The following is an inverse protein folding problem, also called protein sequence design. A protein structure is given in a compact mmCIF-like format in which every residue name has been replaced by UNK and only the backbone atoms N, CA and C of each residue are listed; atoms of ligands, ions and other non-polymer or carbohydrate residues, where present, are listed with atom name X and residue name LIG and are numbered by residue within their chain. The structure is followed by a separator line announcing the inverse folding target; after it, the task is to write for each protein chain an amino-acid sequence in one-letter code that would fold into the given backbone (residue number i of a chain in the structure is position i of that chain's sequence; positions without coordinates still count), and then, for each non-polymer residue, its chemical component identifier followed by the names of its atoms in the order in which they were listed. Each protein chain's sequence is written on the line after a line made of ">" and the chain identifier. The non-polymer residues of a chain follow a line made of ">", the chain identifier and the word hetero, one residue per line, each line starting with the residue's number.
data_IF_096251237203
#
_entry.id   IF_096251237203
#
_cell.length_a   1.000
_cell.length_b   1.000
_cell.length_c   1.000
_cell.angle_alpha   90.00
_cell.angle_beta   90.00
_cell.angle_gamma   90.00
#
_symmetry.space_group_name_H-M   'P 1'
#
loop_
_entity.id
_entity.type
_entity.pdbx_description
1 polymer ?
#
# COMPACT_ATOMS: atom_id res chain seq x y z
N UNK A 1 0.23 -14.81 7.46
CA UNK A 1 0.68 -13.61 7.00
C UNK A 1 0.13 -13.57 5.82
N UNK A 2 -0.98 -12.94 5.38
CA UNK A 2 -1.42 -13.14 3.72
C UNK A 2 -1.22 -13.13 2.23
N UNK A 3 -1.15 -14.58 1.68
CA UNK A 3 -0.46 -14.30 0.98
C UNK A 3 -0.52 -13.36 -0.43
N UNK A 4 -2.38 -13.14 -0.49
CA UNK A 4 -2.65 -12.04 -1.25
C UNK A 4 -1.36 -10.67 -1.26
N UNK A 5 -1.28 -10.26 -0.04
CA UNK A 5 -0.32 -9.24 0.20
C UNK A 5 1.11 -9.62 -0.58
N UNK A 6 1.47 -8.53 -1.32
CA UNK A 6 2.78 -8.59 -1.93
C UNK A 6 4.21 -7.55 -0.76
N UNK A 7 5.13 -8.30 -0.21
CA UNK A 7 6.03 -7.67 -0.25
C UNK A 7 7.01 -6.92 -1.19
N UNK A 8 7.45 -6.08 -1.22
CA UNK A 8 7.75 -4.99 -2.34
C UNK A 8 9.34 -4.57 -1.67
N UNK A 9 9.79 -4.32 -2.56
CA UNK A 9 11.18 -3.82 -2.42
C UNK A 9 11.76 -2.84 -3.44
N UNK A 10 12.55 -1.67 -2.91
CA UNK A 10 12.93 -0.75 -3.86
C UNK A 10 13.97 -1.68 -5.38
N UNK A 11 13.87 -2.79 -5.33
CA UNK A 11 14.43 -3.21 -6.47
C UNK A 11 13.37 -3.83 -6.94
N UNK A 12 12.29 -4.40 -6.78
CA UNK A 12 11.12 -5.09 -7.50
C UNK A 12 9.79 -4.06 -7.64
N UNK A 13 10.13 -2.56 -7.30
CA UNK A 13 9.15 -1.89 -7.33
C UNK A 13 8.51 -1.47 -9.07
N UNK A 14 9.48 -1.66 -9.35
CA UNK A 14 8.78 -1.13 -11.40
C UNK A 14 7.90 -2.07 -11.59
N UNK A 15 8.91 -3.80 -11.28
CA UNK A 15 7.94 -4.75 -11.85
C UNK A 15 6.90 -4.90 -11.45
N UNK A 16 6.74 -4.73 -10.10
CA UNK A 16 5.01 -5.27 -9.25
C UNK A 16 4.38 -4.57 -9.16
N UNK A 17 4.64 -3.23 -9.22
CA UNK A 17 3.78 -1.94 -9.09
C UNK A 17 3.49 -1.01 -9.92
N UNK A 18 4.69 -0.23 -10.50
CA UNK A 18 4.54 0.09 -11.78
C UNK A 18 4.12 -0.15 -13.11
N UNK A 19 4.51 -1.49 -13.26
CA UNK A 19 4.16 -2.56 -14.86
C UNK A 19 2.84 -3.06 -14.45
N UNK A 20 2.00 -3.16 -13.20
CA UNK A 20 1.23 -3.77 -13.25
C UNK A 20 -0.34 -3.38 -13.58
N UNK A 21 -0.77 -4.33 -14.44
CA UNK A 21 -2.24 -3.68 -15.11
C UNK A 21 -3.33 -3.61 -14.20
N UNK A 22 -3.08 -3.53 -13.07
CA UNK A 22 -4.51 -3.71 -12.31
C UNK A 22 -3.94 -2.63 -10.85
N UNK A 23 -4.75 -1.88 -10.55
CA UNK A 23 -4.20 -0.79 -9.68
C UNK A 23 -3.55 -1.69 -8.28
N UNK A 24 -2.31 -1.10 -7.65
CA UNK A 24 -1.78 -1.37 -6.34
C UNK A 24 -1.66 -0.35 -5.77
N UNK A 25 -2.40 -0.83 -4.16
CA UNK A 25 -2.41 0.01 -3.03
C UNK A 25 -1.56 -0.27 -2.06
N UNK A 26 -0.09 0.57 -2.52
CA UNK A 26 1.17 0.46 -1.90
C UNK A 26 1.09 1.13 -0.07
N UNK A 27 0.97 0.09 0.66
CA UNK A 27 1.38 0.42 2.36
C UNK A 27 2.75 0.55 2.37
N UNK A 28 3.80 2.29 3.02
CA UNK A 28 4.80 2.12 3.64
C UNK A 28 4.30 1.87 5.09
N UNK A 29 5.37 1.19 5.48
CA UNK A 29 4.94 0.74 6.75
C UNK A 29 6.72 0.33 7.81
N UNK A 30 6.65 -0.04 9.01
CA UNK A 30 7.61 -0.18 9.71
C UNK A 30 7.25 -0.97 10.93
N UNK A 31 8.37 -1.99 11.12
CA UNK A 31 7.99 -2.73 12.68
C UNK A 31 7.83 -2.05 13.86
N UNK A 32 8.67 -0.52 14.12
CA UNK A 32 8.33 0.27 15.36
C UNK A 32 6.98 1.07 15.29
N UNK A 33 6.42 1.00 13.80
CA UNK A 33 5.27 1.80 13.86
C UNK A 33 3.91 1.39 14.56
N UNK A 34 3.13 1.47 15.73
CA UNK A 34 2.02 0.85 15.88
C UNK A 34 1.04 1.38 15.02
N UNK A 35 0.50 2.65 14.79
CA UNK A 35 -0.42 2.72 13.66
C UNK A 35 -0.35 1.76 12.82
N UNK A 36 0.71 1.40 12.19
CA UNK A 36 0.84 0.31 10.98
C UNK A 36 1.02 -0.77 11.15
N UNK A 37 0.72 -1.32 12.35
CA UNK A 37 0.57 -2.30 13.16
C UNK A 37 -1.07 -2.68 13.40
N UNK A 38 -1.61 -1.69 13.67
CA UNK A 38 -3.06 -1.79 13.60
C UNK A 38 -3.56 -2.13 12.56
N UNK A 39 -2.75 -0.96 11.22
CA UNK A 39 -3.94 -1.20 9.69
C UNK A 39 -3.26 -2.51 9.66
N UNK A 40 -2.52 -3.49 9.48
CA UNK A 40 -2.09 -4.90 8.83
C UNK A 40 -3.22 -5.68 9.10
N UNK A 41 -4.02 -5.75 10.51
CA UNK A 41 -5.20 -6.90 10.27
C UNK A 41 -6.41 -6.51 9.08
N UNK A 42 -6.96 -5.16 9.34
CA UNK A 42 -7.11 -4.52 7.93
C UNK A 42 -6.86 -4.67 6.94
N UNK A 43 -6.01 -4.24 6.22
CA UNK A 43 -5.03 -4.80 5.06
C UNK A 43 -5.32 -6.26 4.40
N UNK A 44 -5.10 -7.44 5.46
CA UNK A 44 -5.62 -8.16 5.00
C UNK A 44 -6.74 -9.10 4.67
N UNK A 45 -8.08 -7.94 5.21
CA UNK A 45 -9.42 -8.30 4.68
C UNK A 45 -9.57 -7.23 3.53
N UNK A 46 -9.22 -6.28 3.49
CA UNK A 46 -9.13 -5.57 2.13
C UNK A 46 -8.20 -6.57 1.01
N UNK A 47 -7.35 -7.15 1.47
CA UNK A 47 -6.71 -7.84 -0.08
C UNK A 47 -7.87 -9.29 -0.17
N UNK A 48 -8.14 -9.76 0.92
CA UNK A 48 -9.34 -10.78 0.49
C UNK A 48 -10.55 -9.93 -0.47
N UNK A 49 -11.26 -8.79 0.12
CA UNK A 49 -12.49 -8.73 -0.13
C UNK A 49 -12.30 -8.25 -2.03
N UNK A 50 -10.77 -7.43 -2.22
CA UNK A 50 -10.70 -6.91 -3.63
C UNK A 50 -9.54 -7.98 -4.69
N UNK A 51 -9.83 -8.92 -4.17
CA UNK A 51 -8.90 -9.78 -4.90
C UNK A 51 -9.18 -9.67 -6.19
N UNK A 52 -8.40 -9.89 -7.00
CA UNK A 52 -8.83 -9.37 -8.46
C UNK A 52 -9.50 -8.40 -8.95
N UNK A 53 -9.35 -7.42 -8.57
CA UNK A 53 -9.66 -6.34 -8.50
C UNK A 53 -8.28 -5.14 -8.34
N UNK A 54 -8.16 -5.16 -7.10
CA UNK A 54 -7.03 -4.34 -6.41
C UNK A 54 -5.63 -5.46 -5.94
N UNK A 55 -4.59 -4.99 -6.22
CA UNK A 55 -2.96 -5.71 -5.22
C UNK A 55 -2.94 -4.71 -4.44
N UNK A 56 -2.86 -5.47 -3.13
CA UNK A 56 -2.17 -4.98 -1.74
C UNK A 56 -0.43 -5.20 -1.60
N UNK A 57 0.00 -3.80 -1.81
CA UNK A 57 1.65 -3.90 -1.77
C UNK A 57 2.16 -3.38 -0.49
N UNK A 58 3.18 -4.01 0.83
CA UNK A 58 4.07 -3.23 1.24
C UNK A 58 4.93 -2.93 0.80
N UNK A 59 5.73 -2.23 1.48
CA UNK A 59 7.20 -1.80 1.90
C UNK A 59 7.51 -1.39 3.01
N UNK A 60 8.51 -1.93 3.56
CA UNK A 60 9.40 -1.60 4.75
C UNK A 60 10.04 -0.35 4.63
N UNK A 61 9.89 0.50 5.08
CA UNK A 61 10.87 1.81 4.70
C UNK A 61 12.26 1.88 5.28
N UNK A 62 12.24 0.85 6.52
CA UNK A 62 13.58 0.73 7.23
C UNK A 62 14.53 -0.16 6.18
N UNK A 63 14.35 -1.00 5.35
CA UNK A 63 14.97 -1.92 4.71
C UNK A 63 14.54 -1.01 3.02
N UNK A 64 13.94 -0.20 2.67
CA UNK A 64 13.71 0.61 1.28
C UNK A 64 14.00 1.58 1.22
N UNK A 65 15.18 2.50 1.40
CA UNK A 65 15.64 4.00 1.67
C UNK A 65 15.54 4.74 0.44
N UNK A 66 14.96 4.29 -0.53
CA UNK A 66 15.45 4.67 -1.88
C UNK A 66 13.71 5.24 -2.54
N UNK A 67 12.50 4.56 -1.82
CA UNK A 67 11.04 4.46 -2.62
C UNK A 67 10.66 5.82 -1.48
N UNK A 68 10.98 5.62 -0.16
CA UNK A 68 10.19 6.82 0.64
C UNK A 68 10.62 7.95 0.21
N UNK A 69 11.38 8.49 -0.37
CA UNK A 69 11.94 10.44 -0.69
C UNK A 69 11.48 10.29 -2.20
N UNK A 70 11.73 9.34 -2.97
CA UNK A 70 11.23 9.64 -4.13
C UNK A 70 9.46 9.80 -4.34
N UNK A 71 8.42 9.23 -3.55
CA UNK A 71 6.97 9.89 -3.03
C UNK A 71 6.94 10.66 -2.27
N UNK A 72 8.07 11.42 -1.56
CA UNK A 72 7.54 12.32 -0.87
C UNK A 72 6.99 12.04 0.58
N UNK A 73 6.94 10.61 1.02
CA UNK A 73 6.56 9.93 1.89
C UNK A 73 7.18 10.32 3.25
N UNK A 74 6.78 11.45 4.15
CA UNK A 74 7.26 12.13 5.44
C UNK A 74 6.93 11.28 6.47
N UNK A 75 5.73 10.36 6.80
CA UNK A 75 5.05 9.97 7.86
C UNK A 75 4.83 8.24 7.45
N UNK A 76 4.17 7.64 8.31
CA UNK A 76 3.88 6.19 8.08
C UNK A 76 2.61 5.86 9.55
N UNK A 77 1.96 5.44 9.03
CA UNK A 77 1.69 4.81 7.56
C UNK A 77 1.33 5.42 6.19
N UNK A 78 1.62 5.53 5.00
CA UNK A 78 1.03 6.23 4.04
C UNK A 78 0.66 5.09 2.99
N UNK A 79 -0.66 5.28 2.48
CA UNK A 79 -0.86 4.42 1.31
C UNK A 79 -1.25 5.17 0.32
N UNK A 80 -0.38 5.23 -0.43
CA UNK A 80 -0.41 5.41 -1.97
C UNK A 80 -0.85 4.21 -3.02
N UNK A 81 -2.33 4.98 -3.84
CA UNK A 81 -3.16 3.69 -4.66
C UNK A 81 -2.56 3.95 -6.50
N UNK A 82 -2.06 3.35 -6.70
CA UNK A 82 -1.03 3.64 -8.09
C UNK A 82 -2.44 3.03 -9.64
N UNK A 83 -2.74 3.42 -10.53
CA UNK A 83 -3.29 3.22 -11.31
C UNK A 83 -2.67 3.49 -12.37
N UNK A 84 -2.17 2.51 -13.36
CA UNK A 84 -1.11 2.30 -14.89
C UNK A 84 -0.35 3.52 -14.97
N UNK A 85 0.82 2.78 -13.48
CA UNK A 85 2.18 3.55 -13.65
C UNK A 85 2.41 4.56 -12.85
N UNK A 86 1.47 5.23 -12.47
CA UNK A 86 1.27 6.70 -11.61
C UNK A 86 0.39 6.46 -10.32
N UNK A 87 0.83 7.29 -9.54
CA UNK A 87 -0.02 7.82 -8.00
C UNK A 87 -1.31 8.52 -8.34
N UNK A 88 -2.77 7.46 -7.90
CA UNK A 88 -3.91 8.18 -8.51
C UNK A 88 -4.49 8.80 -7.36
N UNK A 89 -4.09 7.97 -6.21
CA UNK A 89 -4.76 9.14 -4.73
C UNK A 89 -3.66 8.43 -3.70
N UNK A 90 -3.86 9.29 -2.12
CA UNK A 90 -3.30 9.15 -1.52
C UNK A 90 -4.04 9.11 -0.13
N UNK A 91 -3.67 8.30 0.85
CA UNK A 91 -4.10 8.56 2.62
C UNK A 91 -2.96 8.44 3.22
N UNK A 92 -2.73 9.57 4.14
CA UNK A 92 -1.52 9.20 5.41
C UNK A 92 -2.70 8.93 6.82
N UNK A 93 -1.79 8.39 7.12
CA UNK A 93 -2.38 7.73 8.77
C UNK A 93 -2.87 6.79 8.66
N UNK A 94 -3.29 6.09 10.02
CA UNK A 94 -4.18 4.54 9.95
C UNK A 94 -5.54 5.12 9.94
N UNK A 95 -6.41 4.06 9.43
CA UNK A 95 -7.82 4.52 8.92
C UNK A 95 -8.46 3.16 9.16
N UNK A 96 -9.53 3.62 9.25
CA UNK A 96 -10.82 2.41 9.52
C UNK A 96 -10.85 1.65 8.16
N UNK A 97 -11.23 0.14 8.82
CA UNK A 97 -11.77 -0.46 7.45
C UNK A 97 -12.80 0.24 6.33
N UNK A 98 -14.07 0.88 7.27
CA UNK A 98 -14.96 1.23 6.41
C UNK A 98 -14.50 2.46 5.56
N UNK A 99 -13.97 3.74 6.40
CA UNK A 99 -13.00 4.94 5.74
C UNK A 99 -12.05 3.99 4.63
N UNK A 100 -11.31 2.94 4.31
CA UNK A 100 -10.19 2.51 3.45
C UNK A 100 -11.17 2.17 2.28
N UNK A 101 -12.44 1.25 2.90
CA UNK A 101 -13.41 1.08 1.53
C UNK A 101 -13.74 1.73 1.10
N UNK A 102 -14.08 2.50 1.83
CA UNK A 102 -14.64 4.32 0.73
C UNK A 102 -13.93 4.68 0.14
N UNK A 103 -12.32 5.08 0.24
CA UNK A 103 -11.06 5.76 -0.30
C UNK A 103 -11.09 4.86 -1.55
N UNK A 104 -10.66 3.66 -1.33
CA UNK A 104 -10.86 2.72 -2.44
C UNK A 104 -11.86 2.54 -3.85
N UNK A 105 -13.06 2.07 -3.43
CA UNK A 105 -14.25 2.58 -3.88
C UNK A 105 -14.53 3.54 -4.86
N UNK A 106 -14.23 4.95 -4.06
CA UNK A 106 -13.61 5.91 -4.73
C UNK A 106 -13.19 6.14 -5.89
N UNK A 107 -11.75 5.04 -6.16
CA UNK A 107 -10.86 5.53 -6.44
C UNK A 107 -10.17 4.28 -7.90
N UNK A 108 -11.25 3.49 -7.69
CA UNK A 108 -10.88 2.40 -8.47
C UNK A 108 -12.28 2.05 -9.18
#
# INVERSE_FOLDING_TARGET
>A
MNDKIKVVSDASFEAEVISSSQPVLVDFWAEWCGPCKALAPILDEIADEYDGRIIIAKVNVDENVQLPPKYGIRGIPTMLLFKDGAVHATKVGALSKANLNAFLDSNI
#
